data_IF_704450760198
#
_entry.id   IF_704450760198
#
_cell.length_a   1.000
_cell.length_b   1.000
_cell.length_c   1.000
_cell.angle_alpha   90.00
_cell.angle_beta   90.00
_cell.angle_gamma   90.00
#
_symmetry.space_group_name_H-M   'P 1'
#
loop_
_entity.id
_entity.type
_entity.pdbx_description
1 polymer ?
#
# COMPACT_ATOMS: atom_id res chain seq x y z
N UNK A 1 0.90 4.14 17.57
CA UNK A 1 0.59 2.82 17.71
C UNK A 1 1.28 1.80 17.51
N UNK A 2 1.29 0.90 19.03
CA UNK A 2 2.99 -0.01 18.75
C UNK A 2 2.29 -1.46 18.06
N UNK A 3 3.39 -1.83 17.02
CA UNK A 3 3.31 -2.85 16.33
C UNK A 3 4.47 -3.69 16.36
N UNK A 4 4.97 -5.07 16.28
CA UNK A 4 6.06 -5.12 15.82
C UNK A 4 6.37 -5.71 14.48
N UNK A 5 7.66 -5.70 13.81
CA UNK A 5 7.89 -6.27 12.18
C UNK A 5 8.63 -7.58 12.53
N UNK A 6 8.21 -8.60 11.31
CA UNK A 6 8.75 -9.69 11.30
C UNK A 6 8.55 -10.33 9.96
N UNK A 7 9.10 -11.35 9.64
CA UNK A 7 9.45 -12.10 8.08
C UNK A 7 8.01 -12.85 7.91
N UNK A 8 8.19 -13.52 6.61
CA UNK A 8 7.28 -14.41 6.21
C UNK A 8 8.30 -15.81 6.79
N UNK A 9 7.58 -17.25 7.43
CA UNK A 9 8.64 -18.16 7.83
C UNK A 9 9.84 -18.40 6.69
N UNK A 10 9.43 -18.74 5.52
CA UNK A 10 10.92 -18.69 4.60
C UNK A 10 11.14 -17.31 4.72
N UNK A 11 12.43 -17.38 5.10
CA UNK A 11 13.34 -16.00 5.26
C UNK A 11 14.83 -16.15 4.67
N UNK A 12 15.20 -15.26 3.83
CA UNK A 12 16.45 -14.79 3.29
C UNK A 12 16.86 -14.19 4.28
N UNK A 13 18.47 -13.78 4.02
CA UNK A 13 19.13 -12.77 4.80
C UNK A 13 18.39 -11.06 4.75
N UNK A 14 18.03 -11.16 3.40
CA UNK A 14 17.70 -9.82 2.49
C UNK A 14 16.61 -8.93 3.02
N UNK A 15 15.59 -10.48 3.31
CA UNK A 15 14.05 -10.19 3.89
C UNK A 15 14.35 -9.57 5.44
N UNK A 16 15.33 -10.54 6.44
CA UNK A 16 15.55 -9.83 7.87
C UNK A 16 15.81 -8.96 7.89
N UNK A 17 16.97 -7.80 6.80
CA UNK A 17 17.60 -7.09 6.67
C UNK A 17 16.38 -5.76 6.44
N UNK A 18 15.52 -5.70 5.37
CA UNK A 18 14.53 -5.18 4.88
C UNK A 18 13.24 -5.45 6.02
N UNK A 19 12.65 -6.43 6.70
CA UNK A 19 11.98 -6.27 8.31
C UNK A 19 12.66 -5.16 9.26
N UNK A 20 14.20 -5.67 9.10
CA UNK A 20 15.36 -4.72 10.24
C UNK A 20 14.58 -2.85 9.89
N UNK A 21 15.22 -2.87 9.01
CA UNK A 21 14.84 -1.50 8.09
C UNK A 21 13.91 -0.49 8.14
N UNK A 22 12.74 -1.52 8.16
CA UNK A 22 11.40 -1.27 8.21
C UNK A 22 11.25 -1.09 10.00
N UNK A 23 11.27 -1.87 10.61
CA UNK A 23 11.59 -1.72 12.37
C UNK A 23 12.24 -0.29 12.61
N UNK A 24 13.50 0.15 11.99
CA UNK A 24 13.70 1.46 11.99
C UNK A 24 13.05 2.69 11.77
N UNK A 25 12.52 2.39 10.94
CA UNK A 25 11.80 3.59 10.02
C UNK A 25 10.75 3.65 10.62
N UNK A 26 9.74 2.89 11.67
CA UNK A 26 9.08 3.24 12.39
C UNK A 26 9.38 3.46 13.56
N UNK A 27 10.51 3.30 14.11
CA UNK A 27 10.71 3.51 15.59
C UNK A 27 10.06 1.84 16.52
N UNK A 28 9.66 0.71 15.84
CA UNK A 28 9.59 -0.42 16.59
C UNK A 28 10.45 -1.28 16.62
N UNK A 29 9.87 -2.70 17.61
CA UNK A 29 10.69 -3.91 17.57
C UNK A 29 10.50 -4.48 16.43
N UNK A 30 12.10 -5.07 15.77
CA UNK A 30 12.22 -6.19 14.94
C UNK A 30 11.88 -7.41 15.75
N UNK A 31 10.63 -8.38 15.18
CA UNK A 31 10.92 -9.81 15.73
C UNK A 31 11.40 -10.96 15.04
N UNK A 32 11.91 -11.73 15.40
CA UNK A 32 12.34 -12.77 14.31
C UNK A 32 11.64 -14.15 14.20
N UNK A 33 11.06 -14.02 12.76
CA UNK A 33 9.79 -15.34 13.12
C UNK A 33 9.95 -16.66 13.60
N UNK A 34 11.11 -17.30 13.94
CA UNK A 34 11.41 -17.91 14.84
C UNK A 34 10.35 -19.53 14.61
N UNK A 35 9.55 -19.52 12.96
CA UNK A 35 8.48 -20.55 12.64
C UNK A 35 7.34 -20.37 13.25
N UNK A 36 7.15 -19.63 14.19
CA UNK A 36 5.83 -19.28 14.75
C UNK A 36 5.29 -19.16 13.92
N UNK A 37 3.60 -19.26 14.20
CA UNK A 37 2.77 -19.07 13.13
C UNK A 37 1.79 -17.89 13.24
N UNK A 38 1.14 -17.27 12.49
CA UNK A 38 0.44 -16.09 12.26
C UNK A 38 -0.25 -15.46 13.63
N UNK A 39 -0.91 -16.98 13.53
CA UNK A 39 -1.86 -17.05 15.02
C UNK A 39 -1.19 -16.79 16.28
N UNK A 40 -0.26 -17.87 16.67
CA UNK A 40 1.08 -17.28 17.81
C UNK A 40 1.84 -16.19 17.63
N UNK A 41 1.84 -15.18 16.65
CA UNK A 41 2.79 -13.93 17.10
C UNK A 41 1.15 -13.23 17.35
N UNK A 42 0.00 -13.27 16.58
CA UNK A 42 -1.31 -12.13 17.28
C UNK A 42 -1.45 -12.37 18.56
N UNK A 43 -0.99 -14.04 19.10
CA UNK A 43 -1.49 -13.80 20.42
C UNK A 43 -0.43 -12.98 21.48
N UNK A 44 0.51 -13.24 21.07
CA UNK A 44 1.82 -12.48 21.64
C UNK A 44 1.56 -11.11 21.60
N UNK A 45 1.68 -9.93 20.24
CA UNK A 45 1.69 -9.32 19.86
C UNK A 45 -0.12 -9.35 19.32
N UNK A 46 -0.74 -7.64 19.75
CA UNK A 46 -1.82 -7.41 19.37
C UNK A 46 -1.85 -6.98 17.86
N UNK A 47 -0.38 -6.27 17.23
CA UNK A 47 -0.35 -5.75 16.13
C UNK A 47 1.26 -6.45 15.41
N UNK A 48 1.04 -6.77 14.04
CA UNK A 48 2.27 -7.19 13.62
C UNK A 48 1.77 -7.03 12.23
N UNK A 49 3.60 -6.04 11.82
CA UNK A 49 3.84 -5.88 10.31
C UNK A 49 4.66 -6.95 9.84
N UNK A 50 4.29 -7.90 8.78
CA UNK A 50 5.00 -9.08 8.21
C UNK A 50 5.36 -8.47 6.27
N UNK A 51 6.48 -8.47 6.68
CA UNK A 51 7.39 -8.54 5.28
C UNK A 51 7.64 -9.68 4.54
N UNK A 52 6.72 -9.98 3.60
CA UNK A 52 7.03 -11.02 2.55
C UNK A 52 8.05 -10.46 1.48
N UNK A 53 8.57 -11.52 0.79
CA UNK A 53 8.93 -11.38 -0.67
C UNK A 53 8.43 -10.49 -1.59
N UNK A 54 7.28 -10.16 -1.80
CA UNK A 54 6.11 -9.47 -2.94
C UNK A 54 5.19 -8.58 -2.09
N UNK A 55 5.01 -8.65 -0.66
CA UNK A 55 4.29 -8.01 -0.59
C UNK A 55 4.48 -7.32 1.52
N UNK A 56 4.13 -6.13 1.73
CA UNK A 56 3.68 -5.61 3.22
C UNK A 56 2.34 -6.17 3.75
N UNK A 57 2.28 -7.32 4.93
CA UNK A 57 1.10 -6.88 5.28
C UNK A 57 0.61 -6.60 6.70
N UNK A 58 0.08 -5.91 7.16
CA UNK A 58 -0.43 -6.15 8.48
C UNK A 58 -1.54 -6.30 8.54
N UNK A 59 -1.36 -7.25 10.42
CA UNK A 59 -2.12 -8.28 10.74
C UNK A 59 -2.16 -7.99 11.80
N UNK A 60 -3.67 -8.38 12.75
CA UNK A 60 -4.13 -8.49 14.15
C UNK A 60 -4.58 -9.77 13.86
N UNK A 61 -5.64 -10.24 14.97
CA UNK A 61 -5.91 -11.92 15.74
C UNK A 61 -7.28 -11.52 14.73
N UNK A 62 -7.79 -10.40 14.26
CA UNK A 62 -9.82 -10.08 13.30
C UNK A 62 -8.94 -9.88 11.87
N UNK A 63 -8.53 -8.86 11.72
CA UNK A 63 -8.23 -8.52 10.18
C UNK A 63 -6.37 -8.88 10.03
N UNK A 64 -6.54 -8.55 8.86
CA UNK A 64 -5.19 -8.25 8.03
C UNK A 64 -5.81 -6.93 7.00
N UNK A 65 -4.07 -6.30 6.25
CA UNK A 65 -4.37 -5.23 5.93
C UNK A 65 -2.81 -5.37 4.54
N UNK A 66 -3.40 -5.09 3.55
CA UNK A 66 -2.32 -4.91 2.40
C UNK A 66 -2.12 -4.78 0.93
N UNK A 67 -1.73 -4.26 0.49
CA UNK A 67 -2.13 -3.71 -1.02
C UNK A 67 -2.38 -4.70 -1.73
N UNK A 68 -3.54 -4.10 -2.17
CA UNK A 68 -4.42 -5.39 -3.59
C UNK A 68 -4.77 -4.24 -4.30
N UNK A 69 -4.53 -4.20 -5.72
CA UNK A 69 -5.37 -3.19 -6.52
C UNK A 69 -6.92 -3.44 -7.06
N UNK A 70 -7.14 -4.54 -6.21
CA UNK A 70 -8.81 -5.28 -6.40
C UNK A 70 -9.74 -4.36 -7.32
N UNK A 71 -10.68 -3.19 -7.14
CA UNK A 71 -11.62 -2.81 -7.67
C UNK A 71 -10.95 -2.11 -8.45
N UNK A 72 -9.58 -1.64 -8.81
CA UNK A 72 -9.24 -0.66 -9.67
C UNK A 72 -9.22 -1.03 -11.45
N UNK A 73 -8.59 -2.45 -11.53
CA UNK A 73 -8.48 -3.19 -12.35
C UNK A 73 -10.15 -3.71 -12.91
N UNK A 74 -10.91 -4.08 -12.09
CA UNK A 74 -12.34 -4.11 -12.72
C UNK A 74 -12.54 -2.84 -13.08
N UNK A 75 -12.66 -1.57 -12.68
CA UNK A 75 -13.47 -0.13 -13.00
C UNK A 75 -12.34 0.00 -14.16
N UNK A 76 -10.95 0.07 -14.37
CA UNK A 76 -10.23 0.23 -15.43
C UNK A 76 -11.18 -0.54 -16.36
N UNK A 77 -11.33 -1.98 -16.45
CA UNK A 77 -12.10 -2.89 -17.36
C UNK A 77 -13.58 -1.91 -18.03
N UNK A 78 -14.30 -1.50 -17.02
CA UNK A 78 -15.39 -0.68 -17.73
C UNK A 78 -15.60 -0.24 -19.26
N UNK A 79 -16.62 -0.13 -19.77
CA UNK A 79 -17.17 1.01 -20.83
C UNK A 79 -17.02 2.08 -20.43
N UNK A 80 -17.75 2.12 -19.06
CA UNK A 80 -18.29 3.69 -19.00
C UNK A 80 -17.66 3.38 -17.45
N UNK A 81 -16.79 4.29 -17.01
CA UNK A 81 -16.13 4.60 -15.52
C UNK A 81 -16.42 5.86 -14.90
N UNK A 82 -17.13 5.41 -13.91
CA UNK A 82 -18.38 6.68 -13.27
C UNK A 82 -17.21 7.90 -13.14
N UNK A 83 -16.17 7.73 -12.60
CA UNK A 83 -15.53 8.50 -11.80
C UNK A 83 -14.99 9.80 -13.24
N UNK A 84 -14.81 9.04 -14.66
CA UNK A 84 -14.28 9.73 -15.20
C UNK A 84 -15.51 10.19 -16.03
N UNK A 85 -16.31 9.92 -16.46
CA UNK A 85 -17.83 10.57 -16.47
C UNK A 85 -17.84 11.88 -15.95
N UNK A 86 -17.73 11.38 -14.36
CA UNK A 86 -17.65 13.00 -13.46
C UNK A 86 -17.18 13.80 -13.54
N UNK A 87 -15.84 13.57 -13.94
CA UNK A 87 -14.56 14.58 -14.27
C UNK A 87 -14.12 14.83 -15.75
N UNK A 88 -14.26 14.47 -16.49
CA UNK A 88 -14.17 14.36 -17.67
C UNK A 88 -13.09 12.94 -18.21
N UNK A 89 -12.87 13.04 -19.61
CA UNK A 89 -11.93 11.99 -20.48
C UNK A 89 -10.83 12.92 -20.83
N UNK A 90 -10.65 14.25 -20.48
CA UNK A 90 -9.51 14.43 -21.03
C UNK A 90 -8.72 14.81 -19.74
N UNK A 91 -7.57 14.20 -19.51
CA UNK A 91 -6.57 14.15 -18.81
C UNK A 91 -5.95 15.21 -18.22
N UNK A 92 -5.84 15.80 -16.81
CA UNK A 92 -5.53 16.60 -15.68
C UNK A 92 -4.36 16.61 -14.70
N UNK A 93 -4.20 17.18 -13.74
CA UNK A 93 -3.77 16.89 -12.87
C UNK A 93 -4.77 16.37 -11.82
N UNK A 94 -4.77 15.85 -10.99
CA UNK A 94 -5.65 15.12 -9.80
C UNK A 94 -5.01 15.19 -8.27
N UNK A 95 -5.63 15.83 -6.94
CA UNK A 95 -4.70 15.56 -5.88
C UNK A 95 -6.31 14.55 -5.06
N UNK A 96 -5.91 13.58 -4.97
CA UNK A 96 -6.61 12.82 -4.30
C UNK A 96 -6.06 13.10 -2.76
N UNK A 97 -7.02 13.46 -1.87
CA UNK A 97 -6.85 13.69 -0.89
C UNK A 97 -7.00 12.85 0.35
N UNK A 98 -7.71 11.61 -0.24
CA UNK A 98 -7.95 10.39 0.59
C UNK A 98 -7.54 9.33 0.08
N UNK A 99 -6.52 8.80 0.02
CA UNK A 99 -5.68 8.02 -0.98
C UNK A 99 -6.17 6.38 -0.40
N UNK A 100 -5.91 6.51 0.99
CA UNK A 100 -6.71 5.31 1.18
C UNK A 100 -5.87 3.53 0.65
N UNK A 101 -6.56 3.22 -0.07
CA UNK A 101 -6.34 2.11 -1.08
C UNK A 101 -5.69 2.33 -2.26
N UNK A 102 -5.95 3.45 -2.79
CA UNK A 102 -5.44 3.88 -3.77
C UNK A 102 -5.91 3.66 -5.38
N UNK A 103 -7.42 3.01 -5.09
CA UNK A 103 -8.15 2.53 -6.08
C UNK A 103 -8.57 3.81 -6.85
N UNK A 104 -9.20 4.83 -6.26
CA UNK A 104 -9.38 5.54 -7.68
C UNK A 104 -8.23 6.21 -8.18
N UNK A 105 -7.10 6.38 -7.35
CA UNK A 105 -6.12 6.82 -7.26
C UNK A 105 -5.31 6.06 -8.83
N UNK A 106 -5.47 4.90 -8.91
CA UNK A 106 -4.76 3.98 -10.03
C UNK A 106 -6.09 4.00 -11.36
N UNK A 107 -7.07 3.90 -10.79
CA UNK A 107 -7.93 4.66 -12.44
C UNK A 107 -8.00 5.49 -12.86
N UNK A 108 -7.58 6.49 -12.07
CA UNK A 108 -7.12 7.81 -13.17
C UNK A 108 -6.10 7.66 -13.35
N UNK A 109 -5.03 7.28 -12.96
CA UNK A 109 -3.31 7.24 -13.41
C UNK A 109 -3.66 6.57 -14.70
N UNK A 110 -4.45 5.22 -14.76
CA UNK A 110 -4.46 4.39 -15.93
C UNK A 110 -5.02 5.14 -16.94
N UNK A 111 -6.33 6.02 -16.92
CA UNK A 111 -6.69 6.94 -17.80
C UNK A 111 -5.70 8.01 -18.12
N UNK A 112 -4.73 8.27 -17.99
CA UNK A 112 -3.72 9.42 -18.19
C UNK A 112 -3.48 10.28 -17.33
N UNK A 113 -4.47 10.42 -16.24
CA UNK A 113 -4.49 12.00 -16.07
C UNK A 113 -2.67 11.34 -14.57
N UNK A 114 -2.28 12.65 -14.26
CA UNK A 114 -1.69 13.19 -13.00
C UNK A 114 -1.52 12.94 -11.67
N UNK A 115 -1.61 12.38 -10.92
CA UNK A 115 -2.51 12.13 -9.78
C UNK A 115 -1.20 12.39 -8.91
N UNK A 116 -1.52 12.85 -7.51
CA UNK A 116 -0.83 13.06 -6.24
C UNK A 116 -1.47 12.76 -5.50
N UNK A 117 -1.61 11.62 -4.80
CA UNK A 117 -2.39 10.92 -3.19
C UNK A 117 -1.36 11.26 -2.28
N UNK A 118 -2.67 11.68 -1.07
CA UNK A 118 -2.05 11.62 -0.13
C UNK A 118 -2.64 11.27 1.51
N UNK A 119 -2.00 10.45 2.02
CA UNK A 119 -2.37 9.57 3.40
C UNK A 119 -1.94 10.55 4.66
N UNK A 120 -2.36 10.37 5.77
CA UNK A 120 -1.79 10.76 6.15
C UNK A 120 -1.53 9.64 7.49
N UNK A 121 -2.18 8.46 7.67
CA UNK A 121 -1.78 7.57 8.15
C UNK A 121 -0.20 6.69 7.95
N UNK A 122 0.98 7.35 8.45
CA UNK A 122 2.12 6.65 8.36
C UNK A 122 1.98 5.23 7.74
N UNK A 123 1.71 4.04 8.31
CA UNK A 123 1.61 2.90 7.75
C UNK A 123 0.64 2.43 7.09
N UNK A 124 -0.24 3.17 6.26
CA UNK A 124 -1.17 2.46 5.60
C UNK A 124 -0.55 3.41 4.25
N UNK A 125 0.12 4.80 4.33
CA UNK A 125 0.49 5.35 2.98
C UNK A 125 2.13 4.52 2.97
N UNK A 126 2.50 3.81 3.43
CA UNK A 126 4.18 3.18 3.44
C UNK A 126 3.40 1.50 2.51
N UNK A 127 2.77 1.33 3.37
CA UNK A 127 2.34 -0.31 3.11
C UNK A 127 1.59 -0.32 1.56
N UNK A 128 0.67 0.63 0.72
CA UNK A 128 0.39 0.93 0.28
C UNK A 128 1.02 1.57 -0.81
N UNK A 129 2.23 2.55 -0.79
CA UNK A 129 2.92 3.13 -1.66
C UNK A 129 4.02 2.11 -1.93
N UNK A 130 4.65 1.18 -0.68
CA UNK A 130 5.06 -0.04 -1.23
C UNK A 130 4.55 -0.80 -2.67
N UNK A 131 3.17 -1.44 -2.16
CA UNK A 131 2.25 -2.35 -3.15
C UNK A 131 2.27 -1.19 -4.25
N UNK A 132 2.43 -0.09 -4.21
CA UNK A 132 1.66 0.35 -5.78
C UNK A 132 3.74 0.81 -6.53
N UNK A 133 4.77 0.20 -5.84
CA UNK A 133 5.54 0.06 -6.83
C UNK A 133 6.24 -1.19 -7.13
N UNK A 134 5.59 -2.41 -6.19
CA UNK A 134 6.30 -3.15 -6.78
C UNK A 134 5.11 -4.79 -6.73
N UNK A 135 4.07 -4.62 -6.40
CA UNK A 135 3.20 -5.41 -7.02
C UNK A 135 2.90 -5.55 -8.40
N UNK A 136 3.32 -6.56 -9.08
CA UNK A 136 2.47 -7.02 -10.07
C UNK A 136 1.38 -7.37 -10.53
N UNK A 137 0.81 -6.93 -11.42
CA UNK A 137 -0.33 -7.21 -12.02
C UNK A 137 -0.75 -8.17 -13.06
N UNK A 138 0.11 -8.81 -13.98
CA UNK A 138 1.11 -9.63 -15.10
C UNK A 138 0.31 -8.42 -16.44
N UNK A 139 -0.13 -7.15 -16.12
CA UNK A 139 -0.30 -6.27 -16.54
C UNK A 139 0.27 -4.63 -16.50
N UNK A 140 1.28 -4.43 -18.06
CA UNK A 140 2.06 -3.82 -17.92
C UNK A 140 1.96 -2.19 -17.73
N UNK A 141 0.60 -2.01 -18.40
CA UNK A 141 -0.30 -0.88 -18.65
C UNK A 141 -0.57 -0.11 -17.14
N UNK A 142 -1.29 -1.22 -16.60
CA UNK A 142 -1.65 -0.98 -15.04
C UNK A 142 -0.36 -0.50 -14.26
N UNK A 143 0.42 -1.58 -14.52
CA UNK A 143 1.76 -2.01 -13.46
C UNK A 143 2.20 -0.39 -13.71
N UNK A 144 2.37 0.29 -14.68
CA UNK A 144 2.83 1.81 -15.21
C UNK A 144 2.16 2.62 -14.37
N UNK A 145 0.44 2.58 -14.43
CA UNK A 145 0.17 3.50 -14.21
C UNK A 145 -0.02 3.61 -12.73
N UNK A 146 -0.05 2.68 -11.97
CA UNK A 146 0.25 2.57 -10.68
C UNK A 146 2.10 3.05 -9.73
N UNK A 147 2.70 2.65 -10.71
CA UNK A 147 3.93 3.61 -10.46
C UNK A 147 4.14 5.18 -10.67
N UNK A 148 3.13 5.86 -11.60
CA UNK A 148 3.56 6.81 -12.05
C UNK A 148 2.61 7.66 -10.54
N UNK A 149 2.11 6.92 -9.84
CA UNK A 149 1.22 8.16 -9.22
C UNK A 149 2.16 8.53 -7.61
N UNK A 150 1.97 9.87 -7.57
CA UNK A 150 3.24 10.20 -6.17
C UNK A 150 2.23 10.35 -4.87
N UNK A 151 2.95 9.86 -4.27
CA UNK A 151 2.05 9.68 -2.46
C UNK A 151 3.05 10.52 -1.91
N UNK A 152 2.15 11.43 -1.17
CA UNK A 152 2.76 11.90 0.40
C UNK A 152 2.16 11.54 1.39
N UNK A 153 2.80 11.25 2.52
CA UNK A 153 2.71 11.02 4.05
C UNK A 153 2.39 12.49 4.34
N UNK A 154 1.22 12.96 4.26
CA UNK A 154 0.89 14.28 5.21
C UNK A 154 -0.77 14.31 5.16
N UNK A 155 -1.22 15.08 5.80
CA UNK A 155 -2.62 15.51 6.45
C UNK A 155 -2.87 16.33 5.04
N UNK A 156 -3.93 16.72 4.78
CA UNK A 156 -4.83 16.70 3.40
C UNK A 156 -4.63 18.26 3.21
N UNK A 157 -4.71 18.96 4.94
CA UNK A 157 -4.83 20.43 4.98
C UNK A 157 -3.41 20.86 4.96
N UNK A 158 -2.63 20.30 5.67
CA UNK A 158 -1.12 20.59 5.66
C UNK A 158 -0.70 20.98 4.29
N UNK A 159 -1.14 19.81 3.13
CA UNK A 159 -0.53 20.08 1.89
C UNK A 159 -1.53 21.57 1.05
N UNK A 160 -2.12 21.73 1.05
CA UNK A 160 -3.06 23.15 0.54
C UNK A 160 -2.83 24.42 1.14
N UNK A 161 -1.51 24.24 2.24
CA UNK A 161 -1.52 25.65 2.23
C UNK A 161 0.07 26.04 1.81
#
# INVERSE_FOLDING_TARGET
MSFIVTTSVETTNTLKQKAKHIAHIFDVTYFPRQKMTLKSLCQQFSHVLVVYKDKLMYTTSTSQFFFHPNTAIIRIKQQKEPLLELIGSAPKRVLDTTMGLASDSIVLSYFGYDVVALEDNPLIHFIIENGLKTYDTHHTSINQAMKRINTHCIHSLDYLI
#
